data_IF_159724617532
#
_entry.id   IF_159724617532
#
_cell.length_a   1.000
_cell.length_b   1.000
_cell.length_c   1.000
_cell.angle_alpha   90.00
_cell.angle_beta   90.00
_cell.angle_gamma   90.00
#
_symmetry.space_group_name_H-M   'P 1'
#
loop_
_entity.id
_entity.type
_entity.pdbx_description
1 polymer ?
#
# COMPACT_ATOMS: atom_id res chain seq x y z
N UNK A 1 0.37 -4.78 -0.66
CA UNK A 1 0.61 -5.07 -2.42
C UNK A 1 1.06 -6.75 -2.59
N UNK A 2 -0.05 -6.66 -3.60
CA UNK A 2 0.46 -8.11 -4.45
C UNK A 2 1.99 -8.01 -5.23
N UNK A 3 2.26 -9.63 -4.34
CA UNK A 3 3.53 -9.70 -5.45
C UNK A 3 3.43 -9.87 -7.16
N UNK A 4 2.18 -10.65 -7.61
CA UNK A 4 1.96 -10.57 -8.45
C UNK A 4 1.81 -9.11 -9.25
N UNK A 5 1.63 -7.70 -8.61
CA UNK A 5 1.63 -6.59 -9.11
C UNK A 5 2.97 -6.13 -9.27
N UNK A 6 4.02 -6.19 -8.01
CA UNK A 6 5.04 -5.56 -7.99
C UNK A 6 6.00 -6.61 -9.28
N UNK A 7 5.68 -7.72 -9.57
CA UNK A 7 6.56 -8.41 -10.46
C UNK A 7 6.09 -8.16 -11.76
N UNK A 8 5.00 -7.79 -12.03
CA UNK A 8 4.49 -7.24 -13.42
C UNK A 8 4.87 -5.66 -13.60
N UNK A 9 5.17 -5.03 -12.98
CA UNK A 9 5.90 -3.62 -12.98
C UNK A 9 7.41 -3.73 -12.71
N UNK A 10 8.02 -5.26 -12.24
CA UNK A 10 9.27 -5.11 -12.08
C UNK A 10 9.98 -4.45 -11.36
N UNK A 11 9.12 -4.27 -10.03
CA UNK A 11 9.68 -3.53 -8.77
C UNK A 11 10.42 -4.84 -8.01
N UNK A 12 11.14 -4.08 -7.41
CA UNK A 12 12.76 -4.94 -6.29
C UNK A 12 12.04 -4.72 -5.15
N UNK A 13 11.58 -5.96 -4.60
CA UNK A 13 11.44 -6.69 -3.47
C UNK A 13 12.39 -7.00 -2.76
N UNK A 14 12.30 -6.27 -1.53
CA UNK A 14 13.87 -6.24 -0.43
C UNK A 14 12.93 -7.26 0.50
N UNK A 15 13.91 -8.05 1.14
CA UNK A 15 13.87 -8.80 2.40
C UNK A 15 13.84 -8.30 3.06
N UNK A 16 11.92 -8.23 4.33
CA UNK A 16 11.73 -8.03 5.18
C UNK A 16 11.78 -8.86 6.77
N UNK A 17 12.31 -8.54 7.77
CA UNK A 17 11.61 -9.02 8.90
C UNK A 17 9.76 -9.41 9.26
N UNK A 18 9.32 -8.32 8.95
CA UNK A 18 7.85 -8.29 9.03
C UNK A 18 6.64 -9.13 8.56
N UNK A 19 5.79 -9.86 9.59
CA UNK A 19 5.18 -10.58 9.41
C UNK A 19 3.77 -10.20 9.95
N UNK A 20 2.89 -10.51 8.93
CA UNK A 20 1.49 -10.10 9.41
C UNK A 20 0.79 -10.71 9.38
N UNK A 21 -0.37 -11.22 10.63
CA UNK A 21 -1.78 -11.85 11.32
C UNK A 21 -2.91 -11.26 11.36
N UNK A 22 -3.17 -12.12 10.06
CA UNK A 22 -4.68 -12.14 10.13
C UNK A 22 -6.18 -12.03 10.60
N UNK A 23 -6.80 -12.03 10.25
CA UNK A 23 -8.13 -12.14 11.14
C UNK A 23 -8.37 -13.69 11.67
N UNK A 24 -7.91 -14.57 10.85
CA UNK A 24 -8.28 -16.04 11.55
C UNK A 24 -6.97 -16.74 12.34
N UNK A 25 -6.11 -15.91 12.47
CA UNK A 25 -4.98 -15.63 13.20
C UNK A 25 -3.84 -16.87 12.07
N UNK A 26 -3.70 -16.58 10.96
CA UNK A 26 -2.75 -17.28 9.85
C UNK A 26 -1.38 -16.33 9.70
N UNK A 27 -0.46 -16.30 9.59
CA UNK A 27 0.11 -15.81 9.53
C UNK A 27 1.61 -15.97 8.33
N UNK A 28 1.52 -14.68 7.43
CA UNK A 28 2.19 -14.38 6.35
C UNK A 28 3.86 -13.57 6.35
N UNK A 29 4.75 -13.65 5.78
CA UNK A 29 5.74 -12.99 5.41
C UNK A 29 5.67 -12.71 4.70
N UNK A 30 6.30 -10.71 5.03
CA UNK A 30 6.34 -9.90 3.37
C UNK A 30 7.65 -9.37 3.11
N UNK A 31 7.86 -8.97 1.70
CA UNK A 31 8.76 -8.53 1.67
C UNK A 31 8.31 -6.67 1.94
N UNK A 32 9.57 -5.72 1.26
CA UNK A 32 9.26 -4.21 1.45
C UNK A 32 9.54 -3.75 -0.20
N UNK A 33 8.86 -2.77 -0.94
CA UNK A 33 8.85 -2.40 -1.90
C UNK A 33 9.44 -0.48 -1.44
N UNK A 34 10.53 -0.26 -1.16
CA UNK A 34 10.96 0.94 -0.79
C UNK A 34 10.68 2.41 -1.71
N UNK A 35 10.16 3.45 -1.09
CA UNK A 35 10.32 4.52 -1.99
C UNK A 35 9.11 4.37 -2.94
N UNK A 36 8.31 4.14 -3.14
CA UNK A 36 7.21 3.65 -4.08
C UNK A 36 6.53 4.94 -4.52
N UNK A 37 6.73 5.46 -5.90
CA UNK A 37 5.61 6.63 -6.04
C UNK A 37 4.44 6.53 -6.47
N UNK A 38 3.85 6.76 -5.53
CA UNK A 38 1.82 6.86 -6.19
C UNK A 38 1.32 7.80 -6.80
N UNK A 39 0.84 8.25 -7.86
CA UNK A 39 -0.37 9.26 -8.09
C UNK A 39 -1.62 8.69 -7.66
N UNK A 40 -2.00 9.81 -6.46
CA UNK A 40 -3.43 9.33 -6.38
C UNK A 40 -3.72 11.06 -6.78
N UNK A 41 -5.04 11.04 -7.50
CA UNK A 41 -5.35 12.06 -8.14
C UNK A 41 -4.42 12.73 -8.43
N UNK A 42 -3.80 14.32 -8.58
CA UNK A 42 -3.32 15.14 -9.31
C UNK A 42 -1.31 15.21 -8.34
N UNK A 43 -1.71 14.14 -7.06
CA UNK A 43 -0.58 14.36 -6.26
C UNK A 43 0.41 13.00 -6.49
N UNK A 44 2.10 13.29 -6.20
CA UNK A 44 2.64 12.29 -6.25
C UNK A 44 3.31 11.90 -4.87
N UNK A 45 3.03 10.68 -4.26
CA UNK A 45 3.16 10.75 -2.74
C UNK A 45 4.38 9.18 -3.09
N UNK A 46 5.49 9.64 -2.23
CA UNK A 46 6.08 8.43 -1.88
C UNK A 46 6.22 7.42 -0.79
N UNK A 47 5.99 6.22 -0.72
CA UNK A 47 6.08 5.32 0.13
C UNK A 47 5.98 4.15 0.37
N UNK A 48 6.81 3.54 1.27
CA UNK A 48 6.75 2.20 1.41
C UNK A 48 6.03 0.89 1.64
N UNK A 49 5.92 -0.28 0.82
CA UNK A 49 4.88 -1.17 0.79
C UNK A 49 5.32 -2.65 1.02
N UNK A 50 4.51 -3.38 1.77
CA UNK A 50 4.67 -4.33 2.33
C UNK A 50 4.04 -5.41 1.11
N UNK A 51 5.07 -6.00 0.37
CA UNK A 51 4.84 -7.35 -0.91
C UNK A 51 4.63 -8.94 0.39
N UNK A 52 2.74 -9.04 -0.45
CA UNK A 52 2.77 -10.06 0.09
C UNK A 52 2.38 -11.49 -0.91
N UNK A 53 2.66 -12.25 -0.80
CA UNK A 53 2.31 -13.70 -1.91
C UNK A 53 1.04 -14.47 -1.04
N UNK A 54 -0.05 -14.28 -1.08
CA UNK A 54 -1.09 -15.04 -1.19
C UNK A 54 -1.74 -15.48 -2.13
N UNK A 55 -1.48 -16.93 -2.11
CA UNK A 55 -1.98 -17.60 -3.57
C UNK A 55 -3.51 -17.84 -3.90
N UNK A 56 -4.35 -16.26 -3.50
CA UNK A 56 -5.73 -16.77 -3.67
C UNK A 56 -5.52 -15.70 -4.75
N UNK A 57 -6.74 -15.18 -5.38
CA UNK A 57 -6.75 -14.52 -6.61
C UNK A 57 -7.49 -13.04 -6.40
N UNK A 58 -6.67 -12.47 -5.70
CA UNK A 58 -7.09 -10.94 -5.41
C UNK A 58 -6.54 -9.92 -6.02
N UNK A 59 -7.35 -10.13 -7.36
CA UNK A 59 -6.91 -9.12 -8.58
C UNK A 59 -7.02 -7.85 -8.12
N UNK A 60 -5.48 -7.59 -8.14
CA UNK A 60 -5.15 -6.18 -8.17
C UNK A 60 -5.12 -5.34 -7.27
N UNK A 61 -6.08 -5.30 -5.73
CA UNK A 61 -5.96 -4.32 -5.47
C UNK A 61 -5.06 -3.76 -4.44
N UNK A 62 -4.49 -2.48 -4.12
CA UNK A 62 -3.54 -2.33 -3.11
C UNK A 62 -3.92 -1.70 -1.81
N UNK A 63 -3.63 -2.65 -0.81
CA UNK A 63 -4.47 -2.01 0.43
C UNK A 63 -3.73 -0.41 1.32
N UNK A 64 -4.31 0.09 1.31
CA UNK A 64 -3.72 1.86 1.81
C UNK A 64 -3.71 1.34 3.60
N UNK A 65 -3.10 1.35 3.89
CA UNK A 65 -2.85 1.20 5.67
C UNK A 65 -3.18 2.43 6.39
N UNK A 66 -3.61 2.58 7.19
CA UNK A 66 -3.44 3.61 8.30
C UNK A 66 -1.79 4.57 8.44
N UNK A 67 -1.15 4.07 8.56
CA UNK A 67 0.25 4.56 8.30
C UNK A 67 0.22 5.76 7.08
N UNK A 68 -0.04 5.11 5.69
CA UNK A 68 0.01 6.06 4.49
C UNK A 68 -1.21 6.68 4.74
N UNK A 69 -2.30 6.63 5.21
CA UNK A 69 -3.46 7.54 5.14
C UNK A 69 -3.12 8.62 6.32
N UNK A 70 -2.38 8.12 7.22
CA UNK A 70 -1.89 9.74 7.82
C UNK A 70 -1.04 10.76 7.79
N UNK A 71 -0.31 9.87 6.58
CA UNK A 71 0.66 10.78 5.68
C UNK A 71 0.13 11.75 4.71
N UNK A 72 -0.71 11.47 4.42
CA UNK A 72 -1.53 12.22 3.28
C UNK A 72 -2.82 12.94 3.94
N UNK A 73 -2.92 13.08 5.48
CA UNK A 73 -3.79 12.93 6.31
C UNK A 73 -5.30 12.86 5.58
N UNK A 74 -5.32 11.77 5.33
CA UNK A 74 -6.30 11.42 4.24
C UNK A 74 -8.04 11.49 5.42
N UNK A 75 -9.03 12.01 4.56
CA UNK A 75 -10.22 12.10 4.86
C UNK A 75 -11.39 11.09 3.87
N UNK A 76 -11.68 10.22 4.52
CA UNK A 76 -12.75 9.28 3.95
C UNK A 76 -13.85 9.86 4.35
N UNK A 77 -14.53 11.12 3.20
CA UNK A 77 -15.62 11.71 3.11
C UNK A 77 -17.20 10.48 2.26
N UNK A 78 -17.48 9.64 3.48
CA UNK A 78 -18.23 8.63 2.92
C UNK A 78 -19.96 9.19 2.34
N UNK A 79 -20.25 10.45 2.94
CA UNK A 79 -21.70 11.12 2.04
C UNK A 79 -21.25 11.27 0.56
N UNK A 80 -19.86 11.88 0.04
CA UNK A 80 -19.69 11.93 -1.12
C UNK A 80 -19.04 10.73 -2.21
N UNK A 81 -18.91 9.81 -1.04
CA UNK A 81 -18.00 8.54 -1.49
C UNK A 81 -16.66 8.98 -2.02
N UNK A 82 -16.02 9.49 -1.33
CA UNK A 82 -14.66 10.00 -1.71
C UNK A 82 -13.63 10.26 -0.67
N UNK A 83 -12.38 9.24 -1.11
CA UNK A 83 -11.20 9.46 -0.20
C UNK A 83 -10.57 11.16 -0.54
N UNK A 84 -10.27 12.16 0.24
CA UNK A 84 -9.82 13.35 -0.02
C UNK A 84 -8.16 12.96 0.92
N UNK A 85 -7.50 14.04 0.36
CA UNK A 85 -6.10 14.10 0.96
C UNK A 85 -5.81 15.38 0.82
N UNK A 86 -5.17 15.83 2.14
CA UNK A 86 -4.17 17.54 2.03
C UNK A 86 -2.67 17.02 2.06
N UNK A 87 -2.68 17.40 0.66
CA UNK A 87 -1.31 16.89 -0.48
C UNK A 87 -0.60 18.52 0.67
N UNK A 88 0.04 18.81 1.61
CA UNK A 88 1.25 19.19 2.08
C UNK A 88 2.05 19.13 0.66
N UNK A 89 2.68 19.84 0.01
CA UNK A 89 3.72 20.18 -1.17
C UNK A 89 5.06 19.63 -0.12
N UNK A 90 5.81 18.74 -0.24
CA UNK A 90 7.43 18.67 0.78
C UNK A 90 7.70 19.74 -0.23
N UNK A 91 8.64 20.36 1.12
CA UNK A 91 9.51 21.13 0.97
C UNK A 91 10.83 21.04 -0.21
#
# INVERSE_FOLDING_TARGET
MPKAIADQLGLKIEPSSDSFTFVDCSKMDSGVIRDLKLIIGNSLIPGDFHVMDNNIEWNTSLLLGKAFMATVIAVCNMQTNKLCHLCERPL
#
